data_IF_882840380430
#
_entry.id   IF_882840380430
#
_cell.length_a   1.000
_cell.length_b   1.000
_cell.length_c   1.000
_cell.angle_alpha   90.00
_cell.angle_beta   90.00
_cell.angle_gamma   90.00
#
_symmetry.space_group_name_H-M   'P 1'
#
loop_
_entity.id
_entity.type
_entity.pdbx_description
1 polymer ?
#
# COMPACT_ATOMS: atom_id res chain seq x y z
N UNK A 1 -10.60 10.59 -20.78
CA UNK A 1 -10.39 9.76 -21.00
C UNK A 1 -9.41 9.13 -19.66
N UNK A 2 -9.34 10.02 -18.95
CA UNK A 2 -9.04 9.67 -17.04
C UNK A 2 -9.20 9.03 -16.16
N UNK A 3 -10.51 9.30 -16.22
CA UNK A 3 -11.73 9.02 -15.31
C UNK A 3 -12.20 7.34 -15.58
N UNK A 4 -12.15 6.85 -16.76
CA UNK A 4 -12.48 5.69 -17.01
C UNK A 4 -11.12 4.38 -16.31
N UNK A 5 -10.09 4.72 -16.59
CA UNK A 5 -8.82 4.34 -15.67
C UNK A 5 -9.05 4.23 -14.13
N UNK A 6 -9.79 4.74 -13.36
CA UNK A 6 -10.27 5.43 -11.96
C UNK A 6 -10.84 4.60 -11.36
N UNK A 7 -11.54 4.65 -12.34
CA UNK A 7 -13.50 3.31 -11.87
C UNK A 7 -12.44 1.77 -12.23
N UNK A 8 -12.05 1.79 -13.49
CA UNK A 8 -11.87 -0.21 -13.13
C UNK A 8 -10.53 0.07 -12.39
N UNK A 9 -9.63 0.56 -11.91
CA UNK A 9 -9.20 0.22 -10.90
C UNK A 9 -9.27 0.62 -9.73
N UNK A 10 -10.50 1.64 -9.51
CA UNK A 10 -11.21 1.23 -8.23
C UNK A 10 -11.85 -0.13 -7.96
N UNK A 11 -12.56 -0.72 -9.23
CA UNK A 11 -12.94 -1.62 -8.77
C UNK A 11 -12.33 -2.99 -8.49
N UNK A 12 -11.08 -3.14 -9.50
CA UNK A 12 -10.13 -3.97 -9.03
C UNK A 12 -9.60 -4.12 -8.09
N UNK A 13 -9.12 -3.09 -7.11
CA UNK A 13 -8.61 -2.66 -5.83
C UNK A 13 -9.49 -3.28 -5.00
N UNK A 14 -10.78 -3.06 -4.81
CA UNK A 14 -11.79 -3.89 -4.49
C UNK A 14 -11.65 -4.76 -4.27
N UNK A 15 -11.70 -5.37 -5.53
CA UNK A 15 -11.61 -7.49 -5.37
C UNK A 15 -11.31 -7.97 -4.15
N UNK A 16 -10.01 -7.24 -3.72
CA UNK A 16 -9.71 -7.73 -2.18
C UNK A 16 -9.30 -7.42 -1.19
N UNK A 17 -9.61 -8.42 -0.32
CA UNK A 17 -9.99 -8.14 1.17
C UNK A 17 -8.59 -7.31 2.29
N UNK A 18 -8.87 -6.09 1.88
CA UNK A 18 -7.98 -5.18 2.47
C UNK A 18 -8.48 -5.08 3.82
N UNK A 19 -7.00 -4.41 4.56
CA UNK A 19 -6.91 -4.23 6.29
C UNK A 19 -6.60 -3.43 6.83
N UNK A 20 -5.31 -2.58 5.87
CA UNK A 20 -5.15 -1.16 6.06
C UNK A 20 -4.61 -0.09 4.88
N UNK A 21 -4.37 0.70 5.40
CA UNK A 21 -4.09 1.91 4.14
C UNK A 21 -2.81 2.30 5.03
N UNK A 22 -1.77 2.63 4.43
CA UNK A 22 -0.61 3.20 4.70
C UNK A 22 0.44 3.85 3.71
N UNK A 23 0.56 5.07 3.92
CA UNK A 23 1.41 6.25 3.38
C UNK A 23 2.80 6.15 3.85
N UNK A 24 3.50 6.30 3.14
CA UNK A 24 5.24 6.31 3.69
C UNK A 24 5.51 7.46 2.63
N UNK A 25 5.74 8.66 3.92
CA UNK A 25 6.57 9.93 2.57
C UNK A 25 8.32 9.85 2.96
N UNK A 26 8.26 9.72 1.24
CA UNK A 26 9.89 9.42 0.97
C UNK A 26 11.28 10.32 1.41
N UNK A 27 12.10 9.84 1.68
CA UNK A 27 12.90 10.96 1.68
C UNK A 27 13.24 11.44 0.51
N UNK A 28 13.88 12.50 0.51
CA UNK A 28 13.56 13.66 -0.47
C UNK A 28 15.35 13.13 -1.32
N UNK A 29 16.22 12.21 -1.09
CA UNK A 29 16.99 11.63 -1.32
C UNK A 29 17.04 10.25 -2.18
N UNK A 30 16.27 9.93 -1.91
CA UNK A 30 15.81 8.13 -1.84
C UNK A 30 15.31 7.86 -3.82
N UNK A 31 16.07 7.59 -4.15
CA UNK A 31 15.70 7.37 -5.69
C UNK A 31 14.71 6.49 -5.99
N UNK A 32 13.59 6.97 -7.01
CA UNK A 32 12.58 5.82 -7.46
C UNK A 32 12.52 4.52 -7.42
N UNK A 33 13.63 4.51 -8.25
CA UNK A 33 14.01 3.10 -8.48
C UNK A 33 14.52 2.04 -7.49
N UNK A 34 14.75 2.52 -6.18
CA UNK A 34 15.03 2.12 -4.81
C UNK A 34 13.98 1.76 -4.08
N UNK A 35 12.57 2.47 -4.77
CA UNK A 35 11.25 2.88 -3.27
C UNK A 35 10.86 1.31 -3.09
N UNK A 36 10.91 1.04 -4.09
CA UNK A 36 9.99 -0.47 -3.60
C UNK A 36 11.10 -1.49 -2.45
N UNK A 37 12.11 -1.54 -2.83
CA UNK A 37 13.59 -2.59 -2.10
C UNK A 37 13.90 -1.40 -0.72
N UNK A 38 13.42 -0.66 -0.40
CA UNK A 38 13.24 0.17 0.70
C UNK A 38 11.67 0.10 1.64
N UNK A 39 11.13 -0.07 0.93
CA UNK A 39 10.01 -0.58 1.70
C UNK A 39 9.20 -1.74 1.57
N UNK A 40 9.96 -3.06 0.94
CA UNK A 40 10.51 -4.12 1.50
C UNK A 40 10.93 -4.49 2.71
N UNK A 41 11.98 -3.60 2.50
CA UNK A 41 13.07 -4.26 3.96
C UNK A 41 12.85 -3.49 5.08
N UNK A 42 11.96 -2.33 4.94
CA UNK A 42 12.01 -1.35 6.50
C UNK A 42 10.33 -0.96 6.86
N UNK A 43 9.52 -2.13 6.00
CA UNK A 43 7.85 -2.03 6.26
C UNK A 43 7.62 -3.92 6.78
N UNK A 44 7.44 -4.13 5.12
CA UNK A 44 6.87 -5.30 5.11
C UNK A 44 7.45 -6.14 5.64
N UNK A 45 8.75 -6.52 5.53
CA UNK A 45 9.26 -7.71 6.50
C UNK A 45 9.08 -7.50 7.63
N UNK A 46 9.76 -6.14 8.46
CA UNK A 46 9.30 -5.80 9.34
C UNK A 46 8.08 -6.41 9.97
N UNK A 47 6.87 -5.67 9.10
CA UNK A 47 5.43 -6.45 9.82
C UNK A 47 5.08 -8.14 9.67
N UNK A 48 6.07 -8.32 8.80
CA UNK A 48 5.85 -10.13 8.52
C UNK A 48 5.98 -10.65 9.50
N UNK A 49 7.51 -10.00 10.18
CA UNK A 49 8.02 -10.40 11.84
C UNK A 49 7.17 -10.44 12.76
N UNK A 50 6.92 -8.84 12.73
CA UNK A 50 6.38 -8.60 14.11
C UNK A 50 4.85 -9.18 14.39
N UNK A 51 4.19 -9.65 13.29
CA UNK A 51 2.80 -10.22 13.55
C UNK A 51 2.75 -11.92 12.82
N UNK A 52 3.80 -12.01 12.82
CA UNK A 52 4.00 -13.62 12.28
C UNK A 52 3.37 -14.16 11.37
N UNK A 53 3.48 -13.52 10.31
CA UNK A 53 2.05 -13.95 9.38
C UNK A 53 2.68 -13.29 7.86
N UNK A 54 2.37 -13.42 6.57
CA UNK A 54 2.58 -13.07 5.41
C UNK A 54 1.40 -11.78 5.32
N UNK A 55 1.76 -10.65 4.78
CA UNK A 55 1.31 -9.35 4.26
C UNK A 55 1.95 -9.44 2.79
N UNK A 56 0.64 -8.78 2.29
CA UNK A 56 0.33 -8.87 1.28
C UNK A 56 -0.37 -7.31 1.03
N UNK A 57 0.49 -6.79 -0.02
CA UNK A 57 0.26 -5.42 -0.26
C UNK A 57 0.31 -5.01 -2.08
N UNK A 58 -0.32 -4.07 -2.34
CA UNK A 58 -0.15 -3.37 -3.40
C UNK A 58 -0.23 -2.17 -3.65
N UNK A 59 0.93 -1.38 -4.41
CA UNK A 59 1.15 -0.12 -3.68
C UNK A 59 1.30 0.77 -5.19
N UNK A 60 0.98 2.14 -4.83
CA UNK A 60 1.42 3.07 -6.22
C UNK A 60 1.94 4.15 -5.45
N UNK A 61 3.16 4.40 -6.29
CA UNK A 61 4.11 6.24 -6.33
C UNK A 61 3.49 7.40 -6.46
N UNK A 62 3.06 8.04 -5.58
CA UNK A 62 2.45 9.20 -5.71
C UNK A 62 3.10 10.44 -5.70
N UNK A 63 3.37 11.03 -7.29
CA UNK A 63 3.64 12.28 -7.37
C UNK A 63 3.07 13.21 -7.26
N UNK A 64 2.75 13.86 -6.16
CA UNK A 64 2.09 15.12 -5.93
C UNK A 64 2.27 16.12 -6.66
N UNK A 65 0.82 16.79 -6.98
CA UNK A 65 0.89 18.16 -7.46
C UNK A 65 1.79 18.84 -6.86
N UNK A 66 2.65 19.55 -7.12
CA UNK A 66 3.42 20.81 -6.78
C UNK A 66 4.79 20.91 -6.20
N UNK A 67 4.84 21.30 -4.82
CA UNK A 67 6.18 21.15 -4.40
C UNK A 67 6.25 19.88 -3.36
N UNK A 68 5.41 18.85 -3.87
CA UNK A 68 4.68 17.72 -2.32
C UNK A 68 5.92 16.89 -2.91
N UNK A 69 6.56 16.27 -1.79
CA UNK A 69 7.52 15.14 -1.98
C UNK A 69 6.84 14.06 -2.14
N UNK A 70 7.53 12.80 -3.28
CA UNK A 70 6.74 11.63 -3.97
C UNK A 70 6.76 10.98 -1.52
N UNK A 71 5.04 10.44 -2.37
CA UNK A 71 4.48 9.22 -1.53
C UNK A 71 4.56 8.10 -1.81
N UNK A 72 4.29 6.75 -0.99
CA UNK A 72 3.74 5.65 -1.42
C UNK A 72 2.86 5.28 -0.72
N UNK A 73 1.78 5.25 -1.55
CA UNK A 73 0.19 4.56 -1.20
C UNK A 73 0.31 3.84 -0.68
N UNK A 74 -0.03 2.87 0.08
CA UNK A 74 -0.11 0.94 -0.06
C UNK A 74 -1.52 0.70 0.76
N UNK A 75 -1.89 -0.44 -0.18
CA UNK A 75 -2.82 -1.21 0.71
C UNK A 75 -2.75 -2.47 1.16
N UNK A 76 -3.35 -3.09 2.16
CA UNK A 76 -2.35 -4.07 2.98
C UNK A 76 -3.11 -4.73 3.75
N UNK A 77 -3.37 -6.12 3.30
CA UNK A 77 -3.86 -7.09 4.18
C UNK A 77 -3.16 -8.63 4.44
N UNK A 78 -3.33 -9.35 5.20
CA UNK A 78 -3.03 -10.40 5.97
C UNK A 78 -4.09 -11.79 5.71
N UNK A 79 -3.79 -12.78 5.80
CA UNK A 79 -5.06 -13.95 5.57
C UNK A 79 -6.11 -14.15 6.41
N UNK A 80 -5.75 -13.22 8.18
CA UNK A 80 -6.79 -13.67 8.89
C UNK A 80 -7.00 -12.53 9.62
N UNK A 81 -7.30 -10.98 8.94
CA UNK A 81 -7.23 -9.86 9.75
C UNK A 81 -6.66 -9.15 10.97
N UNK A 82 -4.92 -9.63 10.64
CA UNK A 82 -4.30 -9.36 11.94
C UNK A 82 -4.13 -7.67 12.40
N UNK A 83 -3.91 -7.18 10.71
CA UNK A 83 -3.65 -5.64 10.74
C UNK A 83 -4.70 -4.80 11.54
N UNK A 84 -5.90 -4.94 11.32
CA UNK A 84 -7.32 -4.25 11.57
C UNK A 84 -7.30 -4.87 13.33
N UNK A 85 -6.97 -5.49 13.86
CA UNK A 85 -6.91 -5.83 15.00
C UNK A 85 -5.79 -5.27 16.26
N UNK A 86 -4.56 -5.13 14.75
CA UNK A 86 -3.11 -4.12 15.86
C UNK A 86 -3.19 -2.70 15.29
N UNK A 87 -3.57 -2.26 14.79
CA UNK A 87 -3.61 -1.05 13.40
C UNK A 87 -2.40 -0.19 14.53
N UNK A 88 -3.15 -0.24 15.48
CA UNK A 88 -1.87 1.36 16.70
C UNK A 88 -0.70 1.31 17.03
N UNK A 89 -0.81 -0.59 17.24
CA UNK A 89 0.49 -1.14 17.81
C UNK A 89 1.93 -1.24 16.73
N UNK A 90 1.03 -1.63 15.67
CA UNK A 90 1.65 -1.70 14.60
C UNK A 90 2.28 0.05 14.18
N UNK A 91 1.34 0.95 13.87
CA UNK A 91 2.04 1.96 13.89
C UNK A 91 2.94 2.81 14.82
N UNK A 92 2.96 2.49 16.18
CA UNK A 92 3.76 2.62 17.01
C UNK A 92 5.38 1.99 17.07
N UNK A 93 4.93 0.93 16.31
CA UNK A 93 6.37 -0.35 16.20
C UNK A 93 6.79 0.20 14.80
N UNK A 94 6.13 1.18 13.97
CA UNK A 94 6.89 1.29 12.61
C UNK A 94 7.31 2.84 13.46
N UNK A 95 6.84 3.46 13.84
CA UNK A 95 6.94 4.90 14.33
C UNK A 95 8.58 5.04 15.33
N UNK A 96 8.66 3.50 16.14
CA UNK A 96 9.64 3.88 17.15
C UNK A 96 11.12 3.08 16.24
N UNK A 97 10.32 2.05 15.16
CA UNK A 97 12.00 1.54 14.59
C UNK A 97 12.50 2.76 14.08
N UNK A 98 13.97 3.10 14.13
CA UNK A 98 14.59 3.94 13.08
C UNK A 98 15.37 3.38 11.96
N UNK A 99 14.76 4.21 10.75
CA UNK A 99 14.91 3.59 9.21
C UNK A 99 14.85 4.97 9.02
N UNK A 100 15.90 4.95 7.57
CA UNK A 100 15.88 5.75 6.58
C UNK A 100 14.66 6.79 6.46
N UNK A 101 13.24 5.06 5.83
CA UNK A 101 12.24 5.57 5.89
C UNK A 101 11.46 6.28 6.84
N UNK A 102 11.67 6.10 7.82
CA UNK A 102 10.77 7.20 9.26
C UNK A 102 11.80 8.19 9.65
N UNK A 103 12.02 8.93 8.98
CA UNK A 103 13.06 10.19 8.84
C UNK A 103 12.28 11.21 9.85
N UNK A 104 10.93 10.81 10.07
CA UNK A 104 9.94 12.41 10.53
C UNK A 104 8.97 11.85 11.30
N UNK A 105 8.30 12.39 12.20
CA UNK A 105 7.36 11.74 12.89
C UNK A 105 6.12 11.34 11.97
N UNK A 106 5.34 12.36 10.54
CA UNK A 106 4.66 12.11 9.62
C UNK A 106 5.15 11.03 8.52
N UNK A 107 6.50 10.41 8.58
CA UNK A 107 6.76 9.79 7.63
C UNK A 107 6.15 8.55 7.45
N UNK A 108 5.63 8.01 7.98
CA UNK A 108 4.72 6.71 8.24
C UNK A 108 3.12 6.77 8.76
N UNK A 109 2.17 6.32 7.80
CA UNK A 109 0.79 6.60 8.45
C UNK A 109 0.50 5.43 8.29
N UNK A 110 -0.36 4.75 9.34
CA UNK A 110 -0.64 3.74 8.86
C UNK A 110 -2.37 3.72 9.38
N UNK A 111 -3.21 3.26 8.77
CA UNK A 111 -4.82 3.57 9.08
C UNK A 111 -5.58 2.34 8.80
N UNK A 112 -6.80 1.57 9.71
CA UNK A 112 -7.60 0.96 9.18
C UNK A 112 -8.39 1.14 7.65
N UNK A 113 -8.46 0.22 6.71
CA UNK A 113 -8.63 0.57 5.61
C UNK A 113 -10.20 0.70 5.53
N UNK A 114 -10.65 1.82 4.33
CA UNK A 114 -12.21 2.34 4.24
C UNK A 114 -12.11 2.06 2.47
N UNK A 115 -12.91 1.19 2.87
CA UNK A 115 -13.28 0.39 1.42
C UNK A 115 -14.38 1.44 0.07
N UNK A 116 -14.67 2.55 0.48
CA UNK A 116 -15.53 3.62 -0.59
C UNK A 116 -13.98 4.81 -0.93
N UNK A 117 -12.91 5.07 -0.26
CA UNK A 117 -12.14 6.03 -0.06
C UNK A 117 -10.77 5.75 -0.58
N UNK A 118 -9.92 4.52 0.51
CA UNK A 118 -8.60 4.06 0.03
C UNK A 118 -8.77 3.29 -1.70
N UNK A 119 -9.47 2.28 -1.68
CA UNK A 119 -9.56 1.95 -3.47
C UNK A 119 -9.38 3.18 -4.72
N UNK A 120 -10.21 4.09 -4.34
CA UNK A 120 -10.36 4.82 -5.13
C UNK A 120 -9.07 5.93 -5.13
N UNK A 121 -8.64 6.48 -4.19
CA UNK A 121 -7.76 7.48 -3.62
C UNK A 121 -6.63 6.75 -4.23
N UNK A 122 -6.28 5.30 -3.93
CA UNK A 122 -5.04 4.65 -4.90
C UNK A 122 -5.25 4.41 -6.13
N UNK A 123 -6.68 4.26 -6.81
CA UNK A 123 -6.74 4.50 -8.14
C UNK A 123 -6.44 5.54 -8.91
N UNK A 124 -6.52 6.84 -7.94
CA UNK A 124 -6.09 8.24 -8.59
C UNK A 124 -4.87 8.67 -8.62
N UNK A 125 -4.14 7.75 -8.19
CA UNK A 125 -2.89 7.60 -8.49
C UNK A 125 -2.10 6.82 -9.72
N UNK A 126 -2.43 5.88 -9.98
CA UNK A 126 -2.31 4.82 -10.57
C UNK A 126 -2.57 5.73 -12.28
N UNK A 127 -1.58 5.98 -13.11
CA UNK A 127 -1.71 6.75 -14.57
C UNK A 127 -0.80 5.20 -15.43
N UNK A 128 -0.09 4.43 -15.29
CA UNK A 128 0.30 3.30 -15.74
C UNK A 128 -0.23 2.30 -14.95
N UNK A 129 -0.06 0.97 -15.39
CA UNK A 129 -0.10 -0.15 -14.48
C UNK A 129 1.46 -0.90 -13.93
N UNK A 130 2.79 0.18 -14.91
CA UNK A 130 3.59 0.35 -14.41
C UNK A 130 4.29 1.13 -12.88
N UNK A 131 3.00 1.70 -12.81
CA UNK A 131 3.41 2.44 -11.53
C UNK A 131 2.77 1.49 -10.05
N UNK A 132 1.94 0.39 -10.47
CA UNK A 132 1.92 -0.58 -9.65
C UNK A 132 3.04 -1.60 -9.12
N UNK A 133 3.70 -1.48 -7.54
CA UNK A 133 4.59 -2.32 -7.41
C UNK A 133 3.65 -3.39 -6.40
N UNK A 134 3.54 -4.79 -6.44
CA UNK A 134 2.75 -6.09 -5.79
C UNK A 134 4.24 -6.69 -4.81
N UNK A 135 3.33 -6.63 -3.08
CA UNK A 135 4.28 -8.11 -2.39
C UNK A 135 3.40 -9.40 -2.47
N UNK A 136 4.26 -9.91 -1.94
CA UNK A 136 3.44 -11.31 -2.07
C UNK A 136 2.30 -11.80 -3.15
N UNK A 137 2.56 -11.43 -4.38
CA UNK A 137 1.31 -11.98 -5.18
C UNK A 137 0.64 -13.01 -5.22
N UNK A 138 1.66 -14.42 -4.48
CA UNK A 138 0.73 -15.40 -3.77
C UNK A 138 -0.09 -15.31 -2.71
N UNK A 139 -0.25 -14.37 -2.13
CA UNK A 139 -1.06 -14.51 -0.72
C UNK A 139 -2.44 -13.55 -1.53
N UNK A 140 -1.65 -12.32 -2.34
CA UNK A 140 -2.93 -11.43 -3.17
C UNK A 140 -3.92 -12.10 -4.07
N UNK A 141 -3.55 -13.46 -4.56
CA UNK A 141 -4.46 -14.25 -5.65
C UNK A 141 -5.52 -14.62 -4.59
N UNK A 142 -4.61 -15.51 -3.13
CA UNK A 142 -5.99 -15.93 -2.24
C UNK A 142 -6.60 -14.87 -1.52
N UNK A 143 -6.48 -13.49 -1.25
CA UNK A 143 -7.17 -12.73 -0.70
C UNK A 143 -8.19 -11.90 -1.88
N UNK A 144 -8.19 -12.19 -2.99
CA UNK A 144 -9.21 -11.73 -3.84
C UNK A 144 -10.50 -12.66 -4.00
N UNK A 145 -11.38 -11.53 -3.62
CA UNK A 145 -12.42 -11.80 -3.76
C UNK A 145 -12.77 -12.54 -4.97
N UNK A 146 -13.42 -14.02 -5.22
CA UNK A 146 -13.70 -14.76 -6.59
C UNK A 146 -14.70 -14.58 -7.20
N UNK A 147 -16.11 -13.75 -6.50
CA UNK A 147 -16.91 -12.97 -7.26
C UNK A 147 -17.03 -11.83 -7.78
N UNK A 148 -15.72 -10.79 -7.71
CA UNK A 148 -15.62 -9.56 -8.12
C UNK A 148 -14.43 -9.85 -9.59
N UNK A 149 -14.29 -10.23 -10.39
CA UNK A 149 -14.19 -10.67 -11.36
C UNK A 149 -13.83 -9.95 -12.57
N UNK A 150 -13.96 -8.45 -12.55
CA UNK A 150 -14.00 -7.45 -13.99
C UNK A 150 -12.46 -7.88 -14.19
N UNK A 151 -12.33 -8.25 -15.37
CA UNK A 151 -10.72 -8.78 -16.30
C UNK A 151 -10.08 -7.62 -16.42
N UNK A 152 -9.54 -6.48 -15.69
CA UNK A 152 -8.97 -5.79 -16.44
C UNK A 152 -8.44 -6.48 -17.86
N UNK A 153 -8.43 -6.46 -19.31
CA UNK A 153 -8.10 -6.94 -20.25
C UNK A 153 -6.61 -5.90 -21.07
N UNK A 154 -6.07 -6.55 -21.52
CA UNK A 154 -4.48 -5.80 -22.19
C UNK A 154 -4.93 -4.85 -23.17
#
# INVERSE_FOLDING_TARGET
MIYRRVEEYTEWLQSYKWEAFLTVRLPPNLPLNAVAAQVIKYIYRPLCRYLRTRVAAISVISHGHGMHKPHVHVLLATANGQLTDNINEISDYLKSTITPLNSHKDAIDLRPYIPDRHAVYVASHVVDETDLTYYDKKQLTKLKDKTTCTTISA
#
